data_IF_821327579311
#
_entry.id   IF_821327579311
#
_cell.length_a   1.000
_cell.length_b   1.000
_cell.length_c   1.000
_cell.angle_alpha   90.00
_cell.angle_beta   90.00
_cell.angle_gamma   90.00
#
_symmetry.space_group_name_H-M   'P 1'
#
loop_
_entity.id
_entity.type
_entity.pdbx_description
1 polymer ?
#
# COMPACT_ATOMS: atom_id res chain seq x y z
N UNK A 1 0.22 11.31 -12.70
CA UNK A 1 -1.03 11.85 -13.21
C UNK A 1 -0.79 12.40 -11.43
N UNK A 2 -1.07 13.90 -11.09
CA UNK A 2 -1.63 14.76 -10.39
C UNK A 2 -2.76 13.86 -9.92
N UNK A 3 -3.16 14.12 -8.63
CA UNK A 3 -4.20 13.36 -7.31
C UNK A 3 -4.66 14.37 -6.43
N UNK A 4 -5.71 14.43 -5.89
CA UNK A 4 -6.40 14.91 -5.17
C UNK A 4 -5.50 15.31 -3.51
N UNK A 5 -4.70 16.32 -2.82
CA UNK A 5 -3.80 15.88 -1.86
C UNK A 5 -5.22 15.99 -0.42
N UNK A 6 -5.85 14.90 -0.48
CA UNK A 6 -6.84 14.83 0.67
C UNK A 6 -6.82 13.92 1.51
N UNK A 7 -5.03 13.09 1.69
CA UNK A 7 -4.49 12.04 2.54
C UNK A 7 -4.64 11.00 1.93
N UNK A 8 -5.78 10.59 0.42
CA UNK A 8 -5.50 8.93 -0.17
C UNK A 8 -4.80 9.56 -1.44
N UNK A 9 -4.04 10.50 -1.69
CA UNK A 9 -3.14 10.60 -2.89
C UNK A 9 -2.61 9.49 -3.49
N UNK A 10 -1.56 9.10 -2.42
CA UNK A 10 -0.39 7.94 -1.94
C UNK A 10 -1.27 6.46 -2.66
N UNK A 11 -2.32 6.44 -2.43
CA UNK A 11 -3.48 5.29 -2.21
C UNK A 11 -3.64 5.43 -4.33
N UNK A 12 -4.06 6.54 -4.08
CA UNK A 12 -4.76 7.01 -5.86
C UNK A 12 -3.39 6.79 -7.28
N UNK A 13 -2.11 7.29 -6.36
CA UNK A 13 -1.37 7.06 -7.40
C UNK A 13 -0.74 5.20 -7.45
N UNK A 14 -1.28 4.52 -6.63
CA UNK A 14 -0.94 3.06 -6.65
C UNK A 14 -2.52 2.85 -7.81
N UNK A 15 -3.78 3.02 -7.95
CA UNK A 15 -4.68 2.56 -8.32
C UNK A 15 -4.32 2.69 -9.76
N UNK A 16 -3.50 4.19 -10.30
CA UNK A 16 -2.92 4.45 -11.51
C UNK A 16 -1.54 3.38 -11.96
N UNK A 17 -0.62 2.68 -11.15
CA UNK A 17 0.44 2.23 -10.91
C UNK A 17 -0.28 0.85 -11.57
N UNK A 18 -0.89 0.42 -10.73
CA UNK A 18 -1.92 -1.13 -11.24
C UNK A 18 -2.65 -1.32 -12.37
N UNK A 19 -3.00 -0.06 -13.53
CA UNK A 19 -3.58 0.31 -14.02
C UNK A 19 -5.68 -0.37 -13.76
N UNK A 20 -5.74 -0.05 -11.98
CA UNK A 20 -7.21 -0.50 -12.35
C UNK A 20 -7.94 0.68 -12.37
N UNK A 21 -8.86 0.12 -13.34
CA UNK A 21 -10.08 1.31 -13.95
C UNK A 21 -11.14 1.97 -12.88
N UNK A 22 -11.19 1.71 -11.17
CA UNK A 22 -11.69 2.22 -10.54
C UNK A 22 -11.99 3.63 -10.40
N UNK A 23 -11.82 4.53 -10.84
CA UNK A 23 -11.60 6.15 -11.26
C UNK A 23 -11.35 6.41 -10.01
N UNK A 24 -12.15 7.64 -9.47
CA UNK A 24 -11.66 8.44 -8.34
C UNK A 24 -11.87 7.66 -7.01
N UNK A 25 -12.72 6.53 -6.88
CA UNK A 25 -12.61 5.77 -5.67
C UNK A 25 -11.47 4.84 -5.05
N UNK A 26 -11.05 3.67 -6.60
CA UNK A 26 -10.12 3.17 -6.73
C UNK A 26 -9.30 2.92 -5.37
N UNK A 27 -9.10 3.92 -5.02
CA UNK A 27 -8.18 3.79 -3.34
C UNK A 27 -8.59 3.31 -2.72
N UNK A 28 -9.87 3.38 -2.26
CA UNK A 28 -10.56 2.63 -1.34
C UNK A 28 -10.31 0.79 -1.23
N UNK A 29 -10.31 0.22 -3.17
CA UNK A 29 -10.00 -1.06 -3.70
C UNK A 29 -8.36 -1.22 -2.83
N UNK A 30 -7.53 -0.36 -3.01
CA UNK A 30 -6.06 -0.62 -2.66
C UNK A 30 -5.76 -0.42 -1.36
N UNK A 31 -6.75 0.07 -0.54
CA UNK A 31 -6.47 -0.15 0.77
C UNK A 31 -7.11 -1.06 1.35
N UNK A 32 -8.20 -1.92 0.99
CA UNK A 32 -9.25 -2.85 1.25
C UNK A 32 -7.53 -4.15 1.06
N UNK A 33 -7.45 -4.20 -0.39
CA UNK A 33 -6.25 -5.43 -0.38
C UNK A 33 -5.68 -5.15 0.35
N UNK A 34 -4.87 -4.17 0.71
CA UNK A 34 -3.66 -4.32 1.38
C UNK A 34 -4.16 -4.71 2.79
N UNK A 35 -5.15 -4.44 2.82
CA UNK A 35 -5.43 -4.71 4.52
C UNK A 35 -6.02 -6.39 4.61
N UNK A 36 -6.57 -6.89 3.74
CA UNK A 36 -6.71 -8.28 3.06
C UNK A 36 -5.21 -8.90 3.58
N UNK A 37 -4.36 -8.70 2.82
CA UNK A 37 -2.73 -9.17 2.37
C UNK A 37 -2.61 -9.00 3.73
N UNK A 38 -2.38 -7.76 4.48
CA UNK A 38 -2.14 -8.10 6.35
C UNK A 38 -2.38 -8.66 7.20
N UNK A 39 -3.61 -8.77 7.04
CA UNK A 39 -4.70 -10.11 7.80
C UNK A 39 -4.19 -11.56 7.60
N UNK A 40 -4.36 -11.77 6.37
CA UNK A 40 -4.18 -12.88 6.07
C UNK A 40 -2.52 -13.68 6.13
N UNK A 41 -1.82 -12.62 6.49
CA UNK A 41 -0.13 -12.81 6.09
C UNK A 41 0.32 -12.37 7.90
N UNK A 42 -0.28 -12.60 8.39
CA UNK A 42 0.09 -11.69 9.88
C UNK A 42 1.66 -12.07 10.89
N UNK A 43 1.56 -13.28 10.66
CA UNK A 43 2.59 -14.17 11.56
C UNK A 43 4.13 -13.35 10.47
N UNK A 44 4.14 -13.45 9.27
CA UNK A 44 5.11 -13.25 8.54
C UNK A 44 5.13 -11.40 8.67
N UNK A 45 4.54 -10.93 8.56
CA UNK A 45 4.47 -9.17 8.45
C UNK A 45 4.38 -8.43 10.15
N UNK A 46 4.30 -9.44 11.03
CA UNK A 46 4.90 -9.49 12.49
C UNK A 46 5.95 -9.81 13.02
N UNK A 47 6.76 -10.59 11.77
CA UNK A 47 7.88 -10.71 11.75
C UNK A 47 9.13 -10.04 11.38
N UNK A 48 8.68 -9.14 9.73
CA UNK A 48 9.10 -8.78 9.05
C UNK A 48 9.33 -6.98 9.67
N UNK A 49 8.09 -6.59 10.09
CA UNK A 49 7.54 -5.50 10.91
C UNK A 49 7.30 -5.79 12.31
N UNK A 50 8.46 -5.11 13.36
CA UNK A 50 7.85 -5.13 14.91
C UNK A 50 6.56 -5.16 14.89
N UNK A 51 5.81 -5.61 15.98
CA UNK A 51 4.40 -5.76 16.75
C UNK A 51 3.75 -4.29 16.61
N UNK A 52 4.22 -3.47 17.46
CA UNK A 52 3.99 -2.19 17.44
C UNK A 52 3.66 -0.99 16.19
N UNK A 53 4.39 -1.87 14.98
CA UNK A 53 4.73 -0.99 13.90
C UNK A 53 3.51 -1.92 12.62
N UNK A 54 3.37 -3.03 13.15
CA UNK A 54 2.61 -3.62 12.64
C UNK A 54 1.41 -3.49 12.75
N UNK A 55 0.63 -3.04 13.84
CA UNK A 55 -0.23 -2.56 14.64
C UNK A 55 -0.56 -1.05 14.14
N UNK A 56 0.07 -0.27 14.11
CA UNK A 56 0.38 1.20 13.60
C UNK A 56 -0.45 0.85 12.32
N UNK A 57 0.20 0.40 11.15
CA UNK A 57 0.05 0.13 10.04
C UNK A 57 -1.31 -0.44 9.50
N UNK A 58 -1.48 -1.34 10.25
CA UNK A 58 -2.74 -2.10 10.17
C UNK A 58 -4.09 -1.00 10.32
N UNK A 59 -3.80 -0.06 11.41
CA UNK A 59 -4.97 0.71 11.74
C UNK A 59 -4.75 2.10 10.92
N UNK A 60 -3.74 2.30 10.30
CA UNK A 60 -3.68 3.29 9.11
C UNK A 60 -4.14 3.10 7.84
N UNK A 61 -4.32 1.96 7.64
CA UNK A 61 -4.42 1.38 6.35
C UNK A 61 -6.35 1.33 6.56
N UNK A 62 -6.93 0.88 7.24
CA UNK A 62 -8.44 0.14 7.70
C UNK A 62 -9.00 1.74 7.91
N UNK A 63 -8.56 2.60 6.65
CA UNK A 63 -9.73 3.98 6.89
C UNK A 63 -9.86 3.94 5.29
N UNK A 64 -11.28 4.40 5.21
CA UNK A 64 -12.03 4.38 3.94
C UNK A 64 -12.77 6.01 3.73
N UNK A 65 -12.73 7.10 4.71
CA UNK A 65 -12.95 8.54 4.68
C UNK A 65 -12.54 9.41 3.74
N UNK A 66 -12.62 10.52 3.13
CA UNK A 66 -12.22 11.43 2.66
C UNK A 66 -12.47 12.94 2.79
N UNK A 67 -11.87 13.48 3.51
CA UNK A 67 -10.50 13.43 3.76
C UNK A 67 -9.76 12.64 4.67
N UNK A 68 -8.83 11.57 4.32
CA UNK A 68 -7.89 10.82 5.08
C UNK A 68 -7.20 11.65 6.12
N UNK A 69 -7.46 10.88 7.65
CA UNK A 69 -6.52 11.82 8.53
C UNK A 69 -5.18 11.80 8.48
N UNK A 70 -3.96 12.59 8.85
CA UNK A 70 -2.69 12.12 8.90
C UNK A 70 -1.98 11.35 8.93
N UNK A 71 -2.43 10.66 10.44
CA UNK A 71 -2.14 8.90 11.01
C UNK A 71 -2.43 8.29 9.17
N UNK A 72 -3.40 8.48 8.76
CA UNK A 72 -3.77 7.22 7.24
C UNK A 72 -2.92 7.75 6.13
N UNK A 73 -2.30 8.25 6.12
CA UNK A 73 -1.59 8.72 4.79
C UNK A 73 -0.56 7.52 4.55
N UNK A 74 -0.32 7.05 2.81
CA UNK A 74 0.71 6.36 2.62
C UNK A 74 1.63 6.40 3.05
N UNK A 75 2.95 5.95 3.92
CA UNK A 75 3.87 5.78 4.65
C UNK A 75 4.73 4.98 3.66
N UNK A 76 5.85 5.57 3.30
CA UNK A 76 6.60 4.84 2.42
C UNK A 76 8.29 4.87 3.42
N UNK A 77 9.30 4.18 2.89
CA UNK A 77 9.12 2.40 2.38
C UNK A 77 8.58 1.45 3.00
N UNK A 78 7.85 1.63 4.32
CA UNK A 78 6.74 0.42 5.01
C UNK A 78 5.39 -0.19 4.22
N UNK A 79 4.38 0.93 4.34
CA UNK A 79 3.53 0.59 3.36
C UNK A 79 3.55 0.24 1.98
N UNK A 80 4.66 0.73 1.63
CA UNK A 80 5.46 0.68 -0.13
C UNK A 80 5.60 -1.02 -0.22
N UNK A 81 6.10 -1.96 1.12
CA UNK A 81 6.50 -3.20 0.91
C UNK A 81 5.00 -4.19 0.71
N UNK A 82 4.01 -3.50 1.58
CA UNK A 82 2.80 -4.29 1.51
C UNK A 82 2.14 -3.91 -0.29
N UNK A 83 2.20 -2.57 -0.73
CA UNK A 83 1.97 -2.64 -2.25
C UNK A 83 2.16 -3.27 -3.23
N UNK A 84 4.03 -3.22 -2.92
CA UNK A 84 4.59 -4.51 -3.77
C UNK A 84 4.34 -6.08 -3.95
N UNK A 85 3.79 -6.55 -2.68
CA UNK A 85 3.71 -7.98 -1.97
C UNK A 85 2.42 -8.06 -2.63
N UNK A 86 1.64 -7.20 -2.26
CA UNK A 86 -0.09 -7.17 -2.62
C UNK A 86 -0.08 -7.84 -4.13
N UNK A 87 0.71 -6.58 -4.52
CA UNK A 87 0.27 -6.13 -5.87
C UNK A 87 0.74 -7.11 -6.94
N UNK A 88 1.87 -7.80 -6.34
CA UNK A 88 3.23 -8.51 -7.28
C UNK A 88 3.71 -7.81 -8.23
N UNK A 89 4.05 -6.32 -7.80
CA UNK A 89 4.90 -5.46 -8.47
C UNK A 89 6.21 -5.01 -8.13
N UNK A 90 7.36 -4.60 -8.61
CA UNK A 90 8.29 -4.14 -8.36
C UNK A 90 7.68 -2.07 -7.95
N UNK A 91 8.06 -2.10 -7.30
CA UNK A 91 7.36 -0.55 -6.65
C UNK A 91 8.67 0.02 -6.37
N UNK A 92 8.70 1.24 -6.97
CA UNK A 92 9.92 2.30 -7.02
C UNK A 92 9.26 3.24 -6.68
N UNK A 93 9.95 4.18 -5.61
CA UNK A 93 9.89 5.00 -5.17
C UNK A 93 10.81 6.18 -5.04
N UNK A 94 10.29 7.30 -5.48
CA UNK A 94 11.31 8.28 -5.83
C UNK A 94 11.14 9.46 -4.93
N UNK A 95 11.85 9.95 -4.27
CA UNK A 95 12.07 11.13 -3.16
C UNK A 95 13.23 11.84 -3.51
N UNK A 96 13.54 13.35 -2.94
CA UNK A 96 14.63 14.08 -3.07
C UNK A 96 16.17 13.79 -2.75
N UNK A 97 16.02 13.18 -2.00
CA UNK A 97 17.09 12.08 -1.40
C UNK A 97 17.46 11.12 -1.85
N UNK A 98 17.07 10.45 -2.31
CA UNK A 98 17.07 9.06 -3.21
C UNK A 98 16.00 8.11 -3.51
N UNK A 99 16.03 6.81 -3.81
CA UNK A 99 15.19 6.18 -4.50
C UNK A 99 15.21 4.97 -3.87
N UNK A 100 14.09 4.33 -3.39
CA UNK A 100 13.96 3.07 -2.90
C UNK A 100 13.25 2.02 -3.92
N UNK A 101 14.10 0.50 -4.36
CA UNK A 101 12.79 -0.29 -4.81
C UNK A 101 12.40 -1.36 -3.63
N UNK A 102 11.17 -1.31 -3.65
CA UNK A 102 10.47 -2.17 -2.99
C UNK A 102 10.45 -3.70 -3.65
N UNK A 103 10.48 -4.73 -3.70
CA UNK A 103 10.19 -6.06 -3.89
C UNK A 103 9.04 -7.14 -3.27
N UNK A 104 7.90 -7.45 -3.98
CA UNK A 104 7.27 -8.76 -3.21
C UNK A 104 8.36 -9.71 -2.25
N UNK A 105 7.84 -9.52 -1.14
CA UNK A 105 8.74 -10.72 0.12
C UNK A 105 8.04 -11.74 -0.40
N UNK A 106 6.47 -12.18 -0.89
CA UNK A 106 6.09 -13.11 -1.14
C UNK A 106 6.39 -13.66 -2.29
N UNK A 107 6.73 -14.44 -3.41
CA UNK A 107 6.62 -15.07 -4.92
C UNK A 107 4.92 -15.42 -4.58
N UNK A 108 4.03 -15.49 -4.83
CA UNK A 108 2.58 -15.85 -5.57
C UNK A 108 3.14 -16.31 -6.73
N UNK A 109 2.88 -17.51 -7.40
CA UNK A 109 3.24 -17.58 -8.44
C UNK A 109 2.25 -16.21 -9.31
N UNK A 110 2.92 -15.86 -10.69
CA UNK A 110 1.74 -15.01 -11.53
C UNK A 110 0.58 -15.75 -11.67
N UNK A 111 -0.47 -14.82 -11.26
CA UNK A 111 -2.36 -16.11 -11.86
C UNK A 111 -1.63 -16.09 -13.42
N UNK A 112 -1.82 -17.87 -14.03
CA UNK A 112 -2.14 -17.92 -14.60
C UNK A 112 -3.44 -17.01 -15.19
N UNK A 113 -3.12 -15.94 -16.33
CA UNK A 113 -3.79 -15.71 -16.88
C UNK A 113 -4.60 -16.80 -18.17
#
# INVERSE_FOLDING_TARGET
MDVNPNGNCGFRVIVNAIGYEGGDEGWRMVRREIFKEMVSNEALYRTVFQDTKHERIRDAINVYESPAPGTSWLTLPYMGLFVATCFHIGFVVLVKRGSNLLLPIRNLAPPLF
#
